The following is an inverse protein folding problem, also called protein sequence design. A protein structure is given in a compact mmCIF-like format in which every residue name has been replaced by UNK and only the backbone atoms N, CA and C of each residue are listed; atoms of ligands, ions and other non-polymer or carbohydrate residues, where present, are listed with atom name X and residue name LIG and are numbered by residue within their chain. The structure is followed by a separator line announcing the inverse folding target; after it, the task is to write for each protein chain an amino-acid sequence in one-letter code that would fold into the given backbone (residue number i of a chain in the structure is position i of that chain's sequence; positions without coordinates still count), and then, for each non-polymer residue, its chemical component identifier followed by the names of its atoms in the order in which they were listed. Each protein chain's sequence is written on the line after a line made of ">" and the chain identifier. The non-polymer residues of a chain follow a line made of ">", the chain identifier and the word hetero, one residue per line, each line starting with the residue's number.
data_IF_611290845006
#
_entry.id   IF_611290845006
#
_cell.length_a   1.000
_cell.length_b   1.000
_cell.length_c   1.000
_cell.angle_alpha   90.00
_cell.angle_beta   90.00
_cell.angle_gamma   90.00
#
_symmetry.space_group_name_H-M   'P 1'
#
loop_
_entity.id
_entity.type
_entity.pdbx_description
1 polymer ?
#
# COMPACT_ATOMS: atom_id res chain seq x y z
N UNK A 1 -1.23 -16.39 -13.73
CA UNK A 1 -1.43 -15.20 -13.95
C UNK A 1 -1.46 -15.31 -15.20
N UNK A 2 -1.47 -14.62 -16.58
CA UNK A 2 -1.33 -14.26 -17.87
C UNK A 2 -1.49 -12.82 -18.11
N UNK A 3 -0.62 -11.97 -18.38
CA UNK A 3 -0.99 -10.12 -18.52
C UNK A 3 -1.30 -10.31 -20.23
N UNK A 4 -2.66 -9.78 -20.44
CA UNK A 4 -2.42 -9.44 -22.16
C UNK A 4 -3.07 -8.45 -22.39
N UNK A 5 -2.14 -7.45 -23.58
CA UNK A 5 -3.08 -6.71 -24.04
C UNK A 5 -2.99 -7.08 -25.70
N UNK A 6 -4.27 -5.99 -25.72
CA UNK A 6 -4.74 -6.04 -27.28
C UNK A 6 -3.65 -5.14 -28.34
N UNK A 7 -2.97 -5.88 -29.40
CA UNK A 7 -1.96 -4.82 -30.47
C UNK A 7 -3.19 -4.59 -31.13
N UNK A 8 -3.52 -3.05 -31.48
CA UNK A 8 -4.00 -2.91 -32.66
C UNK A 8 -3.25 -3.28 -34.07
N UNK A 9 -2.05 -3.21 -34.12
CA UNK A 9 -1.80 -3.26 -35.35
C UNK A 9 -1.61 -4.98 -36.18
N UNK A 10 -1.79 -5.58 -35.30
CA UNK A 10 -2.02 -7.35 -35.45
C UNK A 10 -3.28 -7.87 -35.40
N UNK A 11 -4.09 -7.14 -34.43
CA UNK A 11 -5.38 -7.32 -33.98
C UNK A 11 -5.87 -8.63 -33.38
N UNK A 12 -4.16 -8.72 -32.13
CA UNK A 12 -4.42 -9.97 -31.81
C UNK A 12 -4.02 -9.68 -30.36
N UNK A 13 -4.37 -10.55 -29.38
CA UNK A 13 -3.55 -10.30 -27.96
C UNK A 13 -2.47 -11.25 -28.15
N UNK A 14 -1.77 -10.09 -27.36
CA UNK A 14 -0.04 -10.68 -26.85
C UNK A 14 -0.25 -10.38 -25.75
N UNK A 15 0.78 -11.20 -25.08
CA UNK A 15 1.74 -10.98 -23.89
C UNK A 15 2.13 -9.86 -23.14
N UNK A 16 1.81 -8.68 -22.55
CA UNK A 16 2.37 -7.91 -22.17
C UNK A 16 3.25 -7.53 -21.56
N UNK A 17 3.60 -8.63 -20.32
CA UNK A 17 4.36 -8.56 -18.97
C UNK A 17 5.82 -8.80 -19.86
N UNK A 18 6.75 -8.04 -19.17
CA UNK A 18 8.10 -8.43 -19.60
C UNK A 18 8.90 -9.60 -18.44
N UNK A 19 7.91 -10.72 -17.89
CA UNK A 19 8.62 -11.62 -17.41
C UNK A 19 7.69 -12.81 -18.14
N UNK A 20 8.14 -14.16 -17.83
CA UNK A 20 7.08 -15.28 -18.51
C UNK A 20 5.98 -15.80 -17.29
N UNK A 21 5.29 -16.42 -17.82
CA UNK A 21 3.99 -16.62 -17.05
C UNK A 21 4.23 -17.08 -15.82
N UNK A 22 5.37 -18.20 -15.66
CA UNK A 22 5.27 -18.72 -14.37
C UNK A 22 5.92 -17.64 -13.58
N UNK A 23 6.66 -17.10 -13.72
CA UNK A 23 7.20 -15.78 -13.01
C UNK A 23 5.95 -14.89 -12.43
N UNK A 24 5.40 -14.85 -13.38
CA UNK A 24 4.33 -13.90 -13.18
C UNK A 24 3.41 -14.10 -12.05
N UNK A 25 3.20 -16.28 -12.61
CA UNK A 25 2.22 -16.35 -11.58
C UNK A 25 3.00 -16.81 -9.96
N UNK A 26 4.03 -16.80 -10.14
CA UNK A 26 4.72 -16.85 -8.52
C UNK A 26 5.00 -15.69 -7.66
N UNK A 27 5.30 -14.22 -9.25
CA UNK A 27 5.72 -13.24 -8.21
C UNK A 27 3.84 -12.58 -7.35
N UNK A 28 2.55 -13.29 -8.45
CA UNK A 28 1.23 -12.64 -8.24
C UNK A 28 0.91 -13.76 -6.63
N UNK A 29 1.36 -14.37 -6.46
CA UNK A 29 0.96 -14.91 -5.00
C UNK A 29 0.83 -13.91 -4.02
N UNK A 30 -0.40 -14.15 -3.34
CA UNK A 30 -0.50 -13.36 -1.80
C UNK A 30 -1.59 -14.20 -1.33
N UNK A 31 -1.30 -13.71 0.19
CA UNK A 31 -1.89 -13.74 1.18
C UNK A 31 -3.40 -13.34 1.79
N UNK A 32 -3.97 -12.08 0.65
CA UNK A 32 -4.85 -11.52 0.56
C UNK A 32 -5.67 -12.02 -0.24
N UNK A 33 -6.89 -12.68 -0.06
CA UNK A 33 -7.26 -13.50 -1.68
C UNK A 33 -8.69 -12.42 -1.40
N UNK A 34 -9.49 -11.21 -1.22
CA UNK A 34 -10.05 -10.30 -1.94
C UNK A 34 -9.59 -9.69 -2.47
N UNK A 35 -8.12 -9.06 -2.41
CA UNK A 35 -7.26 -8.14 -2.72
C UNK A 35 -6.80 -8.61 -4.44
N UNK A 36 -7.87 -7.86 -5.59
CA UNK A 36 -7.24 -8.29 -6.91
C UNK A 36 -6.54 -6.85 -7.87
N UNK A 37 -6.11 -7.64 -8.48
CA UNK A 37 -5.53 -6.51 -9.67
C UNK A 37 -5.95 -5.81 -10.27
N UNK A 38 -5.64 -4.19 -10.09
CA UNK A 38 -6.51 -3.32 -11.05
C UNK A 38 -5.84 -2.27 -11.36
N UNK A 39 -5.79 -1.35 -12.03
CA UNK A 39 -5.43 0.41 -12.60
C UNK A 39 -5.37 0.92 -11.18
N UNK A 40 -4.32 1.16 -10.13
CA UNK A 40 -4.44 1.77 -9.29
C UNK A 40 -4.29 3.45 -8.75
N UNK A 41 -3.57 3.60 -10.32
CA UNK A 41 -3.30 5.50 -10.33
C UNK A 41 -4.29 5.98 -11.49
N UNK A 42 -5.01 5.28 -12.57
CA UNK A 42 -5.98 5.47 -13.41
C UNK A 42 -4.79 5.86 -14.73
N UNK A 43 -3.72 5.27 -15.04
CA UNK A 43 -2.95 5.63 -15.97
C UNK A 43 -3.39 4.24 -16.98
N UNK A 44 -4.19 3.54 -17.13
CA UNK A 44 -4.70 2.28 -17.94
C UNK A 44 -3.71 1.30 -18.03
N UNK A 45 -2.98 1.11 -17.07
CA UNK A 45 -2.43 -0.20 -16.87
C UNK A 45 -3.24 -0.96 -15.49
N UNK A 46 -2.74 -1.68 -15.59
CA UNK A 46 -3.67 -3.08 -14.29
C UNK A 46 -1.95 -3.13 -13.71
N UNK A 47 -2.04 -3.34 -12.36
CA UNK A 47 -0.79 -3.47 -11.22
C UNK A 47 -1.54 -4.79 -10.38
N UNK A 48 -0.43 -5.35 -10.21
CA UNK A 48 -0.75 -6.64 -9.36
C UNK A 48 -0.19 -6.64 -8.04
N UNK A 49 -1.17 -6.69 -7.32
CA UNK A 49 -0.62 -6.56 -5.78
C UNK A 49 0.50 -7.89 -5.03
N UNK A 50 1.44 -7.70 -5.29
CA UNK A 50 2.10 -8.87 -4.47
C UNK A 50 2.45 -8.23 -2.80
N UNK A 51 3.42 -9.49 -1.95
CA UNK A 51 3.75 -9.38 -0.99
C UNK A 51 4.87 -8.45 -1.21
N UNK A 52 5.74 -7.89 -0.59
CA UNK A 52 7.20 -7.47 -0.35
C UNK A 52 8.31 -8.67 0.03
N UNK A 53 9.08 -8.63 -0.51
CA UNK A 53 9.83 -9.91 -0.07
C UNK A 53 10.38 -9.53 1.33
N UNK A 54 10.38 -8.40 2.01
CA UNK A 54 10.74 -8.79 3.32
C UNK A 54 9.65 -8.10 3.90
N UNK A 55 8.73 -8.81 4.05
CA UNK A 55 7.59 -8.49 4.97
C UNK A 55 8.32 -8.01 6.10
N UNK A 56 7.64 -6.91 6.73
CA UNK A 56 8.07 -5.99 7.68
C UNK A 56 6.95 -7.20 9.09
N UNK A 57 7.38 -7.29 10.36
CA UNK A 57 7.02 -7.56 10.89
C UNK A 57 5.56 -7.26 11.78
N UNK A 58 4.23 -7.99 11.89
CA UNK A 58 3.48 -7.81 12.33
C UNK A 58 3.11 -8.04 13.45
N UNK A 59 3.04 -7.14 14.74
CA UNK A 59 2.69 -7.26 15.82
C UNK A 59 0.92 -6.32 16.12
N UNK A 60 0.19 -6.82 15.72
CA UNK A 60 -1.10 -5.87 15.51
C UNK A 60 -2.03 -7.14 16.22
N UNK A 61 -2.75 -6.84 17.11
CA UNK A 61 -4.32 -7.13 17.96
C UNK A 61 -4.89 -7.74 16.54
N UNK A 62 -5.28 -9.23 16.72
CA UNK A 62 -6.37 -9.91 15.87
C UNK A 62 -7.29 -9.31 15.04
N UNK A 63 -7.58 -7.99 15.62
CA UNK A 63 -9.11 -7.41 15.08
C UNK A 63 -8.45 -6.32 14.25
N UNK A 64 -6.87 -6.35 14.04
CA UNK A 64 -6.34 -5.64 12.67
C UNK A 64 -5.89 -6.45 11.94
N UNK A 65 -6.43 -6.34 10.21
CA UNK A 65 -6.11 -6.60 9.40
C UNK A 65 -5.13 -5.80 8.47
N UNK A 66 -3.97 -5.34 8.86
CA UNK A 66 -2.94 -4.67 8.10
C UNK A 66 -2.17 -5.35 7.43
N UNK A 67 -1.66 -5.28 6.37
CA UNK A 67 -0.66 -5.97 5.43
C UNK A 67 0.47 -5.01 4.48
N UNK A 68 1.22 -5.27 4.63
CA UNK A 68 2.16 -4.35 3.49
C UNK A 68 2.03 -5.21 2.12
N UNK A 69 2.23 -3.90 0.87
CA UNK A 69 1.72 -4.47 -0.20
C UNK A 69 2.61 -3.63 -1.28
N UNK A 70 2.93 -4.33 -2.15
CA UNK A 70 3.53 -3.63 -3.62
C UNK A 70 2.96 -4.05 -4.69
N UNK A 71 2.57 -2.88 -5.49
CA UNK A 71 2.37 -2.77 -6.56
C UNK A 71 2.73 -2.83 -7.54
N UNK A 72 2.98 -4.40 -8.55
CA UNK A 72 3.50 -3.98 -9.55
C UNK A 72 3.19 -3.95 -10.79
N UNK A 73 3.85 -3.19 -12.10
CA UNK A 73 3.75 -3.18 -13.35
C UNK A 73 4.32 -3.66 -14.30
N UNK A 74 4.24 -4.96 -14.42
CA UNK A 74 5.21 -5.63 -15.46
C UNK A 74 5.15 -5.64 -16.52
N UNK A 75 4.59 -4.74 -17.02
CA UNK A 75 4.57 -3.97 -18.32
C UNK A 75 6.08 -3.25 -18.67
N UNK A 76 6.53 -2.53 -17.59
CA UNK A 76 7.65 -1.70 -17.15
C UNK A 76 8.41 -2.71 -17.02
N UNK A 77 10.03 -2.41 -17.12
CA UNK A 77 11.20 -2.38 -17.38
C UNK A 77 11.67 -2.45 -15.23
N UNK A 78 11.13 -1.62 -15.22
CA UNK A 78 10.94 -1.56 -13.20
C UNK A 78 10.12 -1.92 -12.93
N UNK A 79 9.56 -2.77 -12.47
CA UNK A 79 7.95 -3.25 -12.41
C UNK A 79 7.32 -2.50 -11.12
N UNK A 80 8.17 -2.25 -10.17
CA UNK A 80 7.28 -1.92 -9.06
C UNK A 80 7.04 -0.46 -8.87
N UNK A 81 5.79 -0.39 -8.46
CA UNK A 81 5.19 1.07 -8.85
C UNK A 81 4.84 1.90 -7.37
N UNK A 82 4.28 1.16 -6.49
CA UNK A 82 3.51 1.61 -5.39
C UNK A 82 3.88 0.36 -4.17
N UNK A 83 4.56 1.19 -3.03
CA UNK A 83 4.91 0.33 -1.93
C UNK A 83 3.91 0.77 -0.88
N UNK A 84 3.00 0.12 0.02
CA UNK A 84 2.32 1.09 0.78
C UNK A 84 1.46 -0.40 1.60
N UNK A 85 0.69 0.30 2.33
CA UNK A 85 0.04 -0.70 3.39
C UNK A 85 -1.61 -0.90 3.04
N UNK A 86 -2.09 -1.82 3.05
CA UNK A 86 -3.21 -2.35 3.21
C UNK A 86 -4.02 -2.14 4.39
N UNK A 87 -5.56 -1.78 4.69
CA UNK A 87 -6.57 -2.12 5.31
C UNK A 87 -7.48 -2.84 4.78
N UNK A 88 -7.71 -4.61 5.21
CA UNK A 88 -8.30 -5.21 5.04
C UNK A 88 -9.71 -5.05 5.45
N UNK A 89 -9.73 -4.39 6.36
CA UNK A 89 -11.31 -4.20 6.82
C UNK A 89 -11.73 -3.38 6.29
N UNK A 90 -11.41 -1.81 5.08
CA UNK A 90 -12.16 -0.66 4.84
C UNK A 90 -11.54 -1.14 3.37
N UNK A 91 -11.10 -2.15 2.80
CA UNK A 91 -10.85 -2.02 1.77
C UNK A 91 -9.90 -0.75 0.70
N UNK A 92 -9.08 -0.29 1.87
CA UNK A 92 -7.86 0.74 1.22
C UNK A 92 -6.90 0.76 1.43
N UNK A 93 -5.65 1.04 0.60
CA UNK A 93 -4.46 1.40 0.25
C UNK A 93 -3.59 2.75 0.86
N UNK A 94 -3.03 2.90 1.69
CA UNK A 94 -2.21 3.61 1.64
C UNK A 94 -0.99 3.76 1.33
N UNK A 95 -0.39 4.42 0.36
CA UNK A 95 0.97 4.45 -0.35
C UNK A 95 2.15 4.85 0.72
N UNK A 96 2.87 4.51 0.90
CA UNK A 96 4.10 4.91 1.39
C UNK A 96 5.19 5.44 0.84
N UNK A 97 6.28 5.86 1.57
CA UNK A 97 7.50 6.25 0.58
C UNK A 97 8.22 5.11 0.02
N UNK A 98 8.66 5.00 -0.97
CA UNK A 98 9.31 3.39 -1.09
C UNK A 98 11.05 3.60 -0.80
N UNK A 99 11.56 4.35 -0.13
CA UNK A 99 12.41 4.29 1.14
C UNK A 99 12.27 3.49 2.32
N UNK A 100 10.94 3.35 2.43
CA UNK A 100 10.54 2.42 3.62
C UNK A 100 10.36 1.41 3.75
N UNK A 101 10.44 0.87 2.11
CA UNK A 101 10.33 -0.76 1.76
C UNK A 101 11.14 -1.29 3.08
N UNK A 102 11.04 -2.88 3.27
CA UNK A 102 11.93 -3.80 4.04
C UNK A 102 12.17 -3.10 5.51
N UNK A 103 12.11 -1.93 5.99
CA UNK A 103 12.28 -1.24 7.06
C UNK A 103 11.81 -0.63 8.25
N UNK A 104 10.43 -1.56 7.83
CA UNK A 104 9.23 -1.03 8.15
C UNK A 104 8.39 -2.23 9.08
N UNK A 105 7.90 -2.37 10.67
CA UNK A 105 7.18 -3.30 11.11
C UNK A 105 5.86 -2.17 11.48
N UNK A 106 4.89 -3.00 11.87
CA UNK A 106 3.22 -2.60 12.50
C UNK A 106 3.25 -3.22 13.67
N UNK A 107 3.09 -2.94 14.91
CA UNK A 107 2.41 -2.47 15.78
C UNK A 107 0.84 -1.82 16.32
N UNK A 108 0.23 -2.30 17.02
CA UNK A 108 -0.79 -1.35 17.66
C UNK A 108 -0.39 -0.22 18.25
N UNK A 109 -0.86 0.87 18.25
CA UNK A 109 -0.14 2.16 18.72
C UNK A 109 -0.55 2.01 20.15
N UNK A 110 0.53 2.34 21.30
CA UNK A 110 0.39 2.36 22.52
C UNK A 110 -0.42 3.89 22.93
N UNK A 111 -0.12 4.93 22.42
CA UNK A 111 -1.03 6.22 22.47
C UNK A 111 -2.09 6.65 21.87
N UNK A 112 -2.35 6.32 20.72
CA UNK A 112 -3.89 6.32 20.54
C UNK A 112 -4.69 4.83 20.12
N UNK A 113 -5.42 4.98 21.07
CA UNK A 113 -6.93 3.50 20.73
C UNK A 113 -7.26 3.43 19.61
N UNK A 114 -7.07 2.17 18.72
CA UNK A 114 -7.44 1.47 17.28
C UNK A 114 -6.38 2.39 16.29
N UNK A 115 -5.48 3.01 16.87
CA UNK A 115 -4.68 3.28 15.41
C UNK A 115 -3.23 2.38 15.61
N UNK A 116 -3.10 2.51 14.47
CA UNK A 116 -1.81 1.86 14.06
C UNK A 116 -0.65 2.33 14.03
N UNK A 117 0.84 1.76 14.50
CA UNK A 117 1.98 2.97 14.60
C UNK A 117 2.59 1.71 13.32
N UNK A 118 3.66 2.58 12.85
CA UNK A 118 4.87 1.56 11.61
C UNK A 118 5.80 2.50 12.65
N UNK A 119 6.97 1.37 13.04
CA UNK A 119 8.37 1.71 13.19
C UNK A 119 8.94 0.99 12.74
N UNK A 120 10.66 1.66 12.70
CA UNK A 120 12.17 0.87 11.72
C UNK A 120 11.84 -0.25 12.20
N UNK A 121 12.07 -1.38 12.15
CA UNK A 121 12.80 -2.94 12.32
C UNK A 121 13.56 -2.58 13.19
N UNK A 122 14.80 -2.42 12.77
CA UNK A 122 16.45 -2.52 13.62
C UNK A 122 16.33 -1.52 14.56
N UNK A 123 15.52 -0.20 14.84
CA UNK A 123 16.15 0.43 16.31
C UNK A 123 14.28 1.44 16.84
N UNK A 124 13.17 0.21 16.60
CA UNK A 124 12.49 0.33 16.78
C UNK A 124 11.56 1.47 17.46
N UNK A 125 12.25 2.59 16.45
CA UNK A 125 11.72 4.18 15.79
C UNK A 125 10.04 4.11 15.51
N UNK A 126 9.52 5.18 15.79
CA UNK A 126 7.70 5.34 15.41
C UNK A 126 8.07 6.40 14.49
N UNK A 127 7.46 5.74 13.23
CA UNK A 127 7.81 6.16 11.79
C UNK A 127 6.69 6.96 11.47
N UNK A 128 5.48 6.90 11.41
CA UNK A 128 4.20 7.02 11.19
C UNK A 128 2.94 6.40 12.34
N UNK A 129 2.01 7.28 12.68
CA UNK A 129 0.99 6.71 13.50
C UNK A 129 -0.50 6.15 12.16
N UNK A 130 -1.46 5.59 11.46
CA UNK A 130 -2.36 6.18 11.18
C UNK A 130 -3.54 5.58 11.67
N UNK A 131 -4.58 5.81 11.55
CA UNK A 131 -5.65 6.17 12.26
C UNK A 131 -7.32 6.20 11.80
N UNK A 132 -8.05 5.46 11.86
CA UNK A 132 -9.32 5.36 11.68
C UNK A 132 -10.36 6.62 12.24
N UNK A 133 -10.68 7.65 12.50
CA UNK A 133 -11.30 8.63 13.19
C UNK A 133 -12.87 8.63 12.78
N UNK A 134 -13.71 9.20 13.75
CA UNK A 134 -14.65 9.64 13.32
C UNK A 134 -14.69 10.95 12.82
N UNK A 135 -15.58 11.49 11.49
CA UNK A 135 -15.80 12.34 10.65
C UNK A 135 -15.53 13.85 11.93
N UNK A 136 -16.06 13.38 12.96
CA UNK A 136 -16.35 14.75 13.46
C UNK A 136 -14.76 15.31 14.59
N UNK A 137 -14.26 14.29 14.52
CA UNK A 137 -12.89 14.22 15.24
C UNK A 137 -11.95 15.25 14.70
N UNK A 138 -10.84 15.72 15.82
CA UNK A 138 -10.07 16.98 16.02
C UNK A 138 -8.79 16.42 14.93
N UNK A 139 -8.64 16.71 14.24
CA UNK A 139 -7.27 16.43 13.25
C UNK A 139 -5.98 17.86 13.29
N UNK A 140 -6.09 18.03 14.54
CA UNK A 140 -4.75 18.38 15.30
C UNK A 140 -3.58 17.84 15.21
N UNK A 141 -2.67 18.06 14.45
CA UNK A 141 -1.27 17.58 14.35
C UNK A 141 -1.59 15.99 13.36
N UNK A 142 -2.74 16.29 12.79
CA UNK A 142 -3.21 14.83 12.14
C UNK A 142 -3.28 15.13 10.61
N UNK A 143 -3.01 14.74 9.35
CA UNK A 143 -2.72 14.80 8.42
C UNK A 143 -4.00 13.74 7.56
N UNK A 144 -5.03 14.72 7.15
CA UNK A 144 -6.11 13.92 6.68
C UNK A 144 -6.24 13.04 5.36
N UNK A 145 -6.49 11.75 4.88
CA UNK A 145 -6.27 10.96 3.77
C UNK A 145 -7.28 11.05 3.13
N UNK A 146 -7.99 10.80 3.72
CA UNK A 146 -9.76 10.78 3.31
C UNK A 146 -11.00 10.11 3.89
N UNK A 147 -12.42 9.84 3.25
CA UNK A 147 -13.27 9.12 3.93
C UNK A 147 -13.00 7.76 3.35
N UNK A 148 -13.04 7.01 4.79
CA UNK A 148 -13.28 5.67 4.81
C UNK A 148 -14.58 4.91 5.07
N UNK A 149 -15.45 4.27 4.69
CA UNK A 149 -16.47 4.03 5.28
C UNK A 149 -17.31 5.22 6.29
N UNK A 150 -17.93 5.86 6.09
CA UNK A 150 -17.72 7.17 6.65
C UNK A 150 -16.90 7.51 7.66
N UNK A 151 -15.84 7.51 8.07
CA UNK A 151 -15.15 7.80 8.95
C UNK A 151 -13.65 8.74 8.10
N UNK A 152 -12.77 9.09 9.10
CA UNK A 152 -11.64 9.66 8.68
C UNK A 152 -10.72 8.69 8.50
N UNK A 153 -10.12 8.09 7.63
CA UNK A 153 -8.54 7.94 7.39
C UNK A 153 -7.70 9.13 7.74
N UNK A 154 -6.37 9.09 9.01
CA UNK A 154 -6.15 10.17 9.20
C UNK A 154 -4.62 9.37 9.53
N UNK A 155 -3.38 10.00 9.75
CA UNK A 155 -1.71 9.93 9.23
C UNK A 155 -1.05 10.98 10.20
N UNK A 156 -0.44 10.22 11.40
CA UNK A 156 0.63 11.59 11.53
C UNK A 156 1.87 10.90 11.74
N UNK A 157 2.92 11.52 11.01
CA UNK A 157 4.41 11.53 10.94
C UNK A 157 4.88 11.54 12.66
N UNK A 158 5.80 11.27 12.95
CA UNK A 158 6.86 10.94 13.51
C UNK A 158 7.39 12.44 13.88
N UNK A 159 8.02 13.01 14.87
CA UNK A 159 8.31 14.17 14.77
C UNK A 159 9.75 14.55 13.95
N UNK A 160 10.43 13.40 14.04
CA UNK A 160 12.02 13.75 13.46
C UNK A 160 12.00 12.81 12.39
N UNK A 161 10.82 12.49 11.46
CA UNK A 161 10.52 12.02 10.06
C UNK A 161 10.78 12.70 8.98
N UNK A 162 11.52 12.73 7.97
CA UNK A 162 11.52 13.66 6.86
C UNK A 162 11.13 12.86 6.12
N UNK A 163 10.41 12.57 4.83
CA UNK A 163 9.94 11.87 3.56
C UNK A 163 11.19 12.93 2.37
N UNK A 164 11.86 12.02 2.12
CA UNK A 164 13.11 12.43 1.17
C UNK A 164 12.55 12.60 0.13
N UNK A 165 11.20 11.94 -0.40
CA UNK A 165 10.81 11.61 -1.77
C UNK A 165 10.04 13.20 -1.89
N UNK A 166 10.61 13.57 -3.27
CA UNK A 166 9.67 15.04 -3.03
C UNK A 166 8.37 15.09 -4.12
N UNK A 167 8.13 14.04 -4.47
CA UNK A 167 7.21 13.97 -5.56
C UNK A 167 5.82 13.10 -4.45
N UNK A 168 5.95 12.59 -3.36
CA UNK A 168 5.37 12.44 -2.14
C UNK A 168 4.34 13.23 -1.66
N UNK A 169 3.43 12.90 -1.56
CA UNK A 169 2.27 13.84 -0.24
C UNK A 169 1.01 12.86 0.63
N UNK A 170 1.85 12.94 1.73
CA UNK A 170 1.18 12.19 2.32
C UNK A 170 -0.57 12.46 2.03
N UNK A 171 -1.03 13.33 1.84
CA UNK A 171 -2.48 13.65 1.99
C UNK A 171 -3.15 13.31 0.51
N UNK A 172 -2.02 12.71 -0.16
CA UNK A 172 -2.73 12.26 -1.84
C UNK A 172 -2.49 10.29 -1.46
N UNK A 173 -1.96 9.98 -0.25
CA UNK A 173 -1.53 8.54 -0.18
C UNK A 173 -3.08 7.78 0.01
N UNK A 174 -3.89 8.14 -0.38
CA UNK A 174 -5.33 6.80 0.17
C UNK A 174 -5.53 6.81 -1.52
N UNK A 175 -5.79 5.28 -1.25
CA UNK A 175 -6.78 4.55 -2.78
C UNK A 175 -7.94 3.84 -2.14
N UNK A 176 -8.70 4.12 -2.59
CA UNK A 176 -10.08 2.86 -2.08
C UNK A 176 -10.14 2.09 -3.26
N UNK A 177 -10.02 0.51 -2.62
CA UNK A 177 -9.68 -0.50 -3.77
C UNK A 177 -11.21 -0.76 -3.89
N UNK A 178 -11.55 -0.72 -4.91
CA UNK A 178 -13.22 -1.70 -5.29
C UNK A 178 -13.39 -2.76 -5.77
#
# INVERSE_FOLDING_TARGET
>A
SVLLRFDENTQQMVQASQISADELYEASLRNVSTLVSCDLDGDGIVEIPTQPDEAGLLNLSQSRRMDFIVWMDYTSRRPEKSFGLLDEETNCYIELPTEWEGNLKLTDSEQYDGAVELRTVDEDQPVMTVRLAQTAASSTGWTKLGIVASRQMQARLAPDVEIQDADYSLSNALYLLN
#
